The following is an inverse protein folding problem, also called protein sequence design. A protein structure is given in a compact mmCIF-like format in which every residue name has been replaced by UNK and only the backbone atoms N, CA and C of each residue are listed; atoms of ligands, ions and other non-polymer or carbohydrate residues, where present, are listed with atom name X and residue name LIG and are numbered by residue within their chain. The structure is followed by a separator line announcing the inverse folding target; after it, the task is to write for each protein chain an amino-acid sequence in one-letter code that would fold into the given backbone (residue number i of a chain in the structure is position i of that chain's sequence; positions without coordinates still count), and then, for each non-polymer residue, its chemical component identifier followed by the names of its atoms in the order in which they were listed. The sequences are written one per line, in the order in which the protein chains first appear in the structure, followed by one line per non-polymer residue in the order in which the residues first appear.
data_IF_659865076298
#
_entry.id   IF_659865076298
#
_cell.length_a   1.000
_cell.length_b   1.000
_cell.length_c   1.000
_cell.angle_alpha   90.00
_cell.angle_beta   90.00
_cell.angle_gamma   90.00
#
_symmetry.space_group_name_H-M   'P 1'
#
loop_
_entity.id
_entity.type
_entity.pdbx_description
1 polymer ?
#
# COMPACT_ATOMS: atom_id res chain seq x y z
N UNK A 1 9.47 26.21 -6.38
CA UNK A 1 8.01 25.65 -5.47
C UNK A 1 7.97 26.75 -4.74
N UNK A 2 6.32 27.17 -5.01
CA UNK A 2 6.00 28.24 -4.31
C UNK A 2 5.69 28.36 -3.00
N UNK A 3 5.77 29.35 -2.28
CA UNK A 3 5.93 29.34 -0.75
C UNK A 3 4.00 28.67 -0.25
N UNK A 4 3.06 28.80 -1.02
CA UNK A 4 2.19 28.66 -0.90
C UNK A 4 1.50 27.15 -1.09
N UNK A 5 2.90 26.20 -2.28
CA UNK A 5 2.42 24.87 -2.06
C UNK A 5 3.05 24.20 -1.29
N UNK A 6 4.44 24.72 -0.89
CA UNK A 6 4.64 24.18 0.63
C UNK A 6 3.88 24.61 2.02
N UNK A 7 3.11 25.32 1.64
CA UNK A 7 2.05 25.43 2.70
C UNK A 7 0.86 24.40 3.21
N UNK A 8 0.24 23.84 2.08
CA UNK A 8 -0.90 22.98 1.49
C UNK A 8 -0.14 21.96 1.68
N UNK A 9 1.01 21.68 1.25
CA UNK A 9 1.99 19.98 1.25
C UNK A 9 2.08 19.73 2.85
N UNK A 10 2.89 20.50 3.89
CA UNK A 10 2.50 20.94 5.56
C UNK A 10 1.17 20.22 5.77
N UNK A 11 0.09 21.22 5.83
CA UNK A 11 -1.51 20.67 5.95
C UNK A 11 -1.96 19.64 5.57
N UNK A 12 -1.50 18.74 4.24
CA UNK A 12 -2.11 17.49 4.03
C UNK A 12 -1.63 16.36 4.90
N UNK A 13 0.13 16.54 4.66
CA UNK A 13 0.76 15.83 5.68
C UNK A 13 0.41 15.81 7.47
N UNK A 14 0.02 16.99 7.61
CA UNK A 14 -0.77 16.97 8.75
C UNK A 14 -1.60 15.86 9.46
N UNK A 15 -2.71 16.49 8.24
CA UNK A 15 -4.17 15.95 8.06
C UNK A 15 -3.88 14.18 8.16
N UNK A 16 -3.00 13.81 7.46
CA UNK A 16 -2.72 12.30 6.81
C UNK A 16 -2.03 11.56 8.28
N UNK A 17 -0.91 12.66 9.10
CA UNK A 17 -0.70 11.57 9.92
C UNK A 17 -1.55 11.75 11.04
N UNK A 18 -2.52 12.67 11.53
CA UNK A 18 -3.25 12.47 12.48
C UNK A 18 -3.85 11.52 12.35
N UNK A 19 -4.85 11.64 10.71
CA UNK A 19 -5.67 9.96 10.66
C UNK A 19 -5.04 8.81 11.06
N UNK A 20 -4.17 8.44 10.58
CA UNK A 20 -2.94 7.29 10.98
C UNK A 20 -2.66 7.08 11.96
N UNK A 21 -2.23 7.77 13.64
CA UNK A 21 -2.64 7.90 14.51
C UNK A 21 -4.12 7.97 15.03
N UNK A 22 -4.90 7.98 14.48
CA UNK A 22 -6.11 7.72 15.07
C UNK A 22 -6.30 6.10 14.76
N UNK A 23 -6.37 5.99 13.76
CA UNK A 23 -6.34 4.59 13.28
C UNK A 23 -5.27 3.58 14.06
N UNK A 24 -4.69 4.00 14.69
CA UNK A 24 -3.73 3.29 15.98
C UNK A 24 -4.26 3.24 16.85
N UNK A 25 -5.16 4.00 17.45
CA UNK A 25 -6.04 4.37 18.70
C UNK A 25 -7.63 3.13 18.96
N UNK A 26 -8.29 3.79 17.36
CA UNK A 26 -9.52 3.21 16.87
C UNK A 26 -9.93 2.99 15.62
N UNK A 27 -10.79 2.01 15.34
CA UNK A 27 -11.39 1.67 14.26
C UNK A 27 -11.89 2.83 13.40
N UNK A 28 -11.35 2.41 12.03
CA UNK A 28 -12.04 3.50 11.44
C UNK A 28 -13.60 4.35 11.55
N UNK A 29 -14.58 3.71 11.28
CA UNK A 29 -15.50 3.69 11.36
C UNK A 29 -16.06 4.40 12.50
N UNK A 30 -15.69 4.53 14.01
CA UNK A 30 -15.35 5.78 14.76
C UNK A 30 -14.69 6.67 14.66
N UNK A 31 -14.07 7.10 13.59
CA UNK A 31 -13.25 7.96 13.84
C UNK A 31 -13.67 9.38 12.54
N UNK A 32 -14.06 10.53 13.57
CA UNK A 32 -15.03 11.22 12.72
C UNK A 32 -13.77 12.49 12.43
N UNK A 33 -14.62 13.62 11.55
CA UNK A 33 -13.72 14.29 10.88
C UNK A 33 -13.29 15.41 11.99
N UNK A 34 -13.93 15.77 13.40
CA UNK A 34 -13.60 16.28 14.03
C UNK A 34 -12.25 15.63 14.85
N UNK A 35 -12.33 14.56 14.66
CA UNK A 35 -11.05 14.27 15.76
C UNK A 35 -9.48 14.23 14.71
N UNK A 36 -9.65 14.36 13.43
CA UNK A 36 -8.64 14.91 12.55
C UNK A 36 -8.13 15.76 12.61
N UNK A 37 -9.67 16.99 12.60
CA UNK A 37 -9.06 18.19 12.65
C UNK A 37 -8.21 18.67 13.84
N UNK A 38 -9.05 18.33 15.04
CA UNK A 38 -7.97 18.20 16.80
C UNK A 38 -7.35 17.99 16.28
N UNK A 39 -6.78 16.31 16.03
CA UNK A 39 -5.64 15.86 16.09
C UNK A 39 -4.28 16.58 15.21
N UNK A 40 -4.91 17.11 14.09
CA UNK A 40 -4.18 17.55 13.13
C UNK A 40 -3.73 18.86 13.58
N UNK A 41 -4.38 19.60 14.55
CA UNK A 41 -4.32 21.06 14.97
C UNK A 41 -4.89 22.30 13.67
N UNK A 42 -6.00 21.62 13.06
CA UNK A 42 -6.64 22.45 11.66
C UNK A 42 -7.83 23.05 11.83
N UNK A 43 -8.81 23.70 10.96
CA UNK A 43 -9.91 23.75 10.82
C UNK A 43 -10.64 22.80 10.21
N UNK A 44 -12.07 22.37 10.70
CA UNK A 44 -12.95 21.09 9.80
C UNK A 44 -12.78 21.43 8.48
N UNK A 45 -13.21 23.58 8.38
CA UNK A 45 -13.16 23.73 6.98
C UNK A 45 -11.63 23.01 5.60
N UNK A 46 -10.71 23.09 6.51
CA UNK A 46 -9.72 23.04 5.94
C UNK A 46 -9.73 21.25 5.56
N UNK A 47 -9.97 20.53 6.20
CA UNK A 47 -9.99 19.11 5.90
C UNK A 47 -10.68 19.31 4.51
N UNK A 48 -12.08 19.46 4.81
CA UNK A 48 -13.16 20.03 3.45
C UNK A 48 -12.65 20.64 2.50
N UNK A 49 -11.48 21.42 2.27
CA UNK A 49 -10.85 22.26 1.54
C UNK A 49 -10.23 21.11 0.41
N UNK A 50 -9.22 19.91 1.03
CA UNK A 50 -8.61 19.12 0.24
C UNK A 50 -9.17 17.98 0.17
N UNK A 51 -10.13 17.25 1.39
CA UNK A 51 -10.87 16.22 1.07
C UNK A 51 -12.31 16.36 0.86
N UNK A 52 -12.96 15.13 0.46
CA UNK A 52 -14.37 15.35 0.30
C UNK A 52 -15.17 14.89 1.46
N UNK A 53 -14.43 13.56 2.23
CA UNK A 53 -15.17 13.17 3.49
C UNK A 53 -13.53 12.12 3.67
N UNK A 54 -13.57 11.77 5.23
CA UNK A 54 -12.92 10.64 5.91
C UNK A 54 -12.50 9.37 4.94
N UNK A 55 -13.21 8.98 3.91
CA UNK A 55 -13.64 8.22 3.00
C UNK A 55 -12.11 8.37 1.87
N UNK A 56 -12.69 9.54 1.41
CA UNK A 56 -11.61 10.25 0.19
C UNK A 56 -10.40 10.55 0.66
N UNK A 57 -9.93 11.07 2.29
CA UNK A 57 -8.63 11.08 2.68
C UNK A 57 -7.88 9.95 2.70
N UNK A 58 -8.47 8.63 3.61
CA UNK A 58 -8.14 7.45 3.80
C UNK A 58 -7.73 6.84 2.38
N UNK A 59 -8.49 7.04 1.29
CA UNK A 59 -7.90 6.44 -0.24
C UNK A 59 -6.66 7.22 -0.53
N UNK A 60 -6.76 8.63 -0.38
CA UNK A 60 -4.94 9.15 -0.87
C UNK A 60 -4.34 8.51 -0.24
N UNK A 61 -3.88 8.64 1.14
CA UNK A 61 -3.31 7.83 1.78
C UNK A 61 -2.80 6.46 1.60
N UNK A 62 -3.47 5.92 1.15
CA UNK A 62 -3.22 4.35 0.46
C UNK A 62 -2.69 4.59 -0.94
N UNK A 63 -3.64 5.64 -1.74
CA UNK A 63 -3.17 5.80 -3.03
C UNK A 63 -1.73 6.18 -2.90
N UNK A 64 -1.02 6.97 -2.23
CA UNK A 64 0.03 7.83 -1.88
C UNK A 64 1.38 6.61 -1.93
N UNK A 65 0.97 6.03 -0.84
CA UNK A 65 1.99 4.63 -0.26
C UNK A 65 1.66 3.55 -1.25
N UNK A 66 0.92 3.40 -2.11
CA UNK A 66 0.58 2.61 -2.96
C UNK A 66 1.55 3.08 -4.37
N UNK A 67 1.62 4.12 -4.51
CA UNK A 67 2.77 4.76 -5.39
C UNK A 67 4.28 4.93 -5.39
N UNK A 68 4.46 5.06 -4.04
CA UNK A 68 5.38 4.73 -3.44
C UNK A 68 6.42 3.25 -3.57
N UNK A 69 5.36 2.00 -3.47
CA UNK A 69 5.50 0.54 -3.55
C UNK A 69 5.83 0.67 -4.88
N UNK A 70 5.07 1.42 -5.73
CA UNK A 70 5.19 0.86 -7.36
C UNK A 70 6.10 1.23 -7.91
N UNK A 71 6.95 2.69 -7.00
CA UNK A 71 8.01 3.20 -7.63
C UNK A 71 9.21 2.10 -7.51
N UNK A 72 9.21 1.30 -6.81
CA UNK A 72 10.11 0.38 -6.10
C UNK A 72 9.92 -1.08 -6.70
N UNK A 73 8.65 -1.24 -7.41
CA UNK A 73 8.51 -2.49 -8.17
C UNK A 73 9.17 -1.68 -9.71
N UNK A 74 10.40 -2.18 -9.99
CA UNK A 74 10.75 -2.50 -11.35
C UNK A 74 10.11 -3.39 -12.16
N UNK A 75 10.14 -3.46 -13.43
CA UNK A 75 9.57 -3.74 -14.33
C UNK A 75 10.31 -5.22 -14.15
N UNK A 76 10.22 -6.49 -14.44
CA UNK A 76 10.69 -8.26 -13.45
C UNK A 76 10.01 -8.20 -15.24
N UNK A 77 10.65 -9.42 -15.59
CA UNK A 77 10.83 -9.95 -17.13
C UNK A 77 10.83 -11.22 -16.80
N UNK A 78 9.83 -12.49 -17.88
CA UNK A 78 9.44 -13.36 -17.51
C UNK A 78 10.46 -14.60 -17.85
N UNK A 79 12.03 -13.77 -18.33
CA UNK A 79 13.43 -14.69 -18.01
C UNK A 79 14.62 -13.93 -17.67
N UNK A 80 13.83 -13.23 -16.17
CA UNK A 80 14.46 -12.73 -15.46
C UNK A 80 14.92 -13.93 -14.43
N UNK A 81 16.45 -13.92 -14.51
CA UNK A 81 17.12 -14.38 -13.94
C UNK A 81 17.02 -14.77 -12.17
N UNK A 82 17.37 -16.06 -11.56
CA UNK A 82 16.51 -16.35 -10.20
C UNK A 82 17.22 -15.15 -9.16
N UNK A 83 18.51 -14.56 -9.76
CA UNK A 83 19.43 -13.76 -8.79
C UNK A 83 19.09 -12.43 -8.90
N UNK A 84 17.93 -12.00 -10.22
CA UNK A 84 17.08 -10.39 -10.11
C UNK A 84 16.18 -11.04 -9.65
N UNK A 85 15.23 -11.45 -9.66
CA UNK A 85 14.06 -11.98 -9.26
C UNK A 85 14.07 -11.84 -7.52
N UNK A 86 15.13 -12.71 -6.89
CA UNK A 86 15.30 -12.24 -5.40
C UNK A 86 16.13 -11.25 -5.37
N UNK A 87 16.54 -10.33 -6.11
CA UNK A 87 17.18 -8.59 -5.75
C UNK A 87 15.84 -7.97 -6.14
N UNK A 88 14.64 -8.57 -6.64
CA UNK A 88 13.67 -7.83 -6.56
C UNK A 88 12.68 -7.41 -5.51
N UNK A 89 12.61 -8.80 -4.93
CA UNK A 89 11.83 -9.36 -3.72
C UNK A 89 12.55 -8.68 -2.86
N UNK A 90 13.58 -8.78 -2.46
CA UNK A 90 14.48 -8.38 -1.12
C UNK A 90 14.10 -6.74 -1.09
N UNK A 91 13.91 -6.20 -2.57
CA UNK A 91 13.63 -4.61 -2.24
C UNK A 91 12.00 -4.31 -2.35
N UNK A 92 11.11 -5.07 -2.94
CA UNK A 92 9.86 -5.33 -2.28
C UNK A 92 9.45 -5.01 -0.95
N UNK A 93 9.96 -6.56 -0.16
CA UNK A 93 9.77 -6.72 1.28
C UNK A 93 10.52 -5.96 2.24
N UNK A 94 11.58 -5.31 2.30
CA UNK A 94 12.03 -3.96 2.43
C UNK A 94 11.24 -2.94 2.58
N UNK A 95 11.11 -2.82 1.47
CA UNK A 95 9.84 -1.03 1.65
C UNK A 95 8.56 -1.59 2.87
N UNK A 96 8.17 -3.06 2.32
CA UNK A 96 6.88 -3.34 3.84
C UNK A 96 7.57 -3.06 4.95
N UNK A 97 9.00 -3.56 5.44
CA UNK A 97 9.41 -3.31 6.77
C UNK A 97 9.85 -1.90 6.70
N UNK A 98 10.08 -1.02 6.27
CA UNK A 98 10.71 0.33 6.36
C UNK A 98 9.55 0.49 6.60
N UNK A 99 8.11 0.06 6.01
CA UNK A 99 6.75 1.52 6.17
C UNK A 99 5.94 0.33 6.93
N UNK A 100 6.49 -0.65 7.99
CA UNK A 100 6.01 -1.62 8.66
C UNK A 100 4.44 -1.21 9.36
N UNK A 101 4.68 0.14 10.06
CA UNK A 101 3.87 0.84 10.42
C UNK A 101 2.39 0.97 9.76
N UNK A 102 2.78 1.61 8.38
CA UNK A 102 1.46 1.53 7.49
C UNK A 102 0.76 0.59 7.77
N UNK A 103 1.44 -0.50 6.92
CA UNK A 103 0.81 -1.76 6.31
C UNK A 103 0.02 -2.08 7.36
N UNK A 104 0.74 -2.58 8.68
CA UNK A 104 0.07 -3.09 9.45
C UNK A 104 -1.26 -2.44 10.46
N UNK A 105 -1.27 -1.30 10.16
CA UNK A 105 -2.40 -0.47 10.32
C UNK A 105 -3.37 -0.85 9.44
N UNK A 106 -3.37 -0.70 8.47
CA UNK A 106 -4.03 -1.40 7.10
C UNK A 106 -4.65 -2.64 7.07
N UNK A 107 -3.64 -3.39 7.40
CA UNK A 107 -3.93 -4.83 7.62
C UNK A 107 -4.68 -5.31 8.87
N UNK A 108 -4.62 -4.76 10.04
CA UNK A 108 -4.87 -5.37 11.39
C UNK A 108 -6.08 -4.66 12.00
N UNK A 109 -6.60 -3.45 11.44
CA UNK A 109 -7.71 -2.75 12.04
C UNK A 109 -8.56 -2.02 10.35
N UNK A 110 -9.07 -1.37 10.99
CA UNK A 110 -10.66 -0.61 9.97
C UNK A 110 -10.33 -0.02 8.66
N UNK A 111 -8.91 -0.49 8.10
CA UNK A 111 -8.97 -0.04 6.68
C UNK A 111 -8.59 -1.37 5.56
N UNK A 112 -9.21 -2.43 6.25
CA UNK A 112 -8.39 -3.53 5.16
C UNK A 112 -9.06 -3.94 4.14
N UNK A 113 -10.53 -3.96 3.84
CA UNK A 113 -10.96 -3.82 2.28
C UNK A 113 -10.37 -2.92 1.56
N UNK A 114 -10.69 -1.78 1.92
CA UNK A 114 -10.11 -0.81 0.57
C UNK A 114 -8.67 -0.97 0.54
N UNK A 115 -8.34 -1.28 1.73
CA UNK A 115 -6.49 -0.95 1.17
C UNK A 115 -6.36 -2.51 0.65
N UNK A 116 -6.91 -3.78 0.91
CA UNK A 116 -6.99 -4.56 0.22
C UNK A 116 -7.45 -5.05 -0.88
N UNK A 117 -8.10 -3.99 -1.48
CA UNK A 117 -8.85 -4.12 -2.97
C UNK A 117 -7.52 -3.64 -3.69
N UNK A 118 -6.81 -2.28 -3.40
CA UNK A 118 -5.94 -0.97 -3.74
C UNK A 118 -4.89 -2.02 -4.26
N UNK A 119 -4.34 -2.73 -3.05
CA UNK A 119 -3.07 -3.65 -3.43
C UNK A 119 -2.98 -4.83 -3.94
N UNK A 120 -3.94 -5.49 -4.06
CA UNK A 120 -4.49 -6.62 -5.40
C UNK A 120 -4.58 -5.68 -6.50
N UNK A 121 -5.24 -4.15 -6.86
CA UNK A 121 -5.13 -3.78 -8.00
C UNK A 121 -3.83 -3.26 -8.82
N UNK A 122 -3.10 -3.20 -7.57
CA UNK A 122 -1.66 -2.52 -7.67
C UNK A 122 -1.06 -3.74 -8.53
N UNK A 123 -1.16 -4.53 -7.75
CA UNK A 123 -0.03 -6.11 -8.10
C UNK A 123 -0.74 -6.44 -9.21
N UNK A 124 -2.09 -6.27 -9.38
CA UNK A 124 -2.55 -7.11 -10.74
C UNK A 124 -1.81 -6.02 -11.92
N UNK A 125 -2.46 -4.62 -11.82
CA UNK A 125 -1.52 -4.18 -12.96
C UNK A 125 0.21 -4.34 -12.69
N UNK A 126 0.54 -4.23 -12.11
CA UNK A 126 2.35 -4.74 -12.24
C UNK A 126 2.38 -5.67 -13.13
N UNK A 127 1.85 -7.20 -12.75
CA UNK A 127 2.05 -8.09 -13.45
C UNK A 127 1.45 -7.93 -14.92
N UNK A 128 0.41 -7.63 -14.75
CA UNK A 128 0.02 -7.09 -16.57
C UNK A 128 0.62 -6.10 -17.28
N UNK A 129 2.02 -5.71 -16.60
CA UNK A 129 2.58 -4.58 -17.62
C UNK A 129 3.75 -5.56 -18.44
N UNK A 130 4.02 -7.07 -18.12
CA UNK A 130 4.90 -7.89 -18.91
C UNK A 130 3.87 -8.36 -19.51
N UNK A 131 4.50 -8.21 -21.06
CA UNK A 131 3.32 -8.50 -21.88
C UNK A 131 3.56 -10.30 -22.04
N UNK A 132 3.00 -10.43 -21.80
CA UNK A 132 2.16 -12.00 -22.03
C UNK A 132 2.06 -12.13 -23.58
N UNK A 133 2.23 -12.61 -24.57
CA UNK A 133 2.06 -13.30 -25.73
C UNK A 133 0.52 -13.56 -25.36
N UNK A 134 0.15 -12.69 -26.43
CA UNK A 134 -1.71 -12.29 -26.15
C UNK A 134 -2.15 -13.41 -26.35
N UNK A 135 -2.44 -13.96 -25.24
CA UNK A 135 -3.07 -15.43 -25.06
C UNK A 135 -4.72 -14.59 -24.37
N UNK A 136 -5.75 -14.88 -24.77
CA UNK A 136 -6.98 -14.60 -23.93
C UNK A 136 -7.23 -15.97 -23.22
N UNK A 137 -6.20 -16.58 -22.91
CA UNK A 137 -6.87 -17.83 -22.63
C UNK A 137 -7.20 -18.15 -21.24
N UNK A 138 -7.97 -18.46 -20.63
CA UNK A 138 -8.90 -18.56 -19.20
C UNK A 138 -7.57 -19.28 -18.34
N UNK A 139 -7.06 -20.33 -18.92
CA UNK A 139 -5.31 -20.35 -17.90
C UNK A 139 -5.10 -19.63 -17.14
N UNK A 140 -4.38 -18.40 -18.63
CA UNK A 140 -3.60 -17.82 -18.06
C UNK A 140 -3.80 -16.72 -16.78
N UNK A 141 -5.25 -16.25 -17.38
CA UNK A 141 -6.09 -15.06 -16.65
C UNK A 141 -6.36 -16.45 -14.76
N UNK A 142 -6.64 -17.11 -15.29
CA UNK A 142 -6.55 -18.33 -13.86
C UNK A 142 -5.39 -18.33 -12.87
N UNK A 143 -4.40 -18.23 -13.78
CA UNK A 143 -2.37 -18.18 -13.41
C UNK A 143 -2.18 -16.93 -13.06
N UNK A 144 -2.52 -15.87 -13.41
CA UNK A 144 -2.04 -14.26 -12.92
C UNK A 144 -2.87 -14.28 -11.65
N UNK A 145 -4.30 -14.56 -11.19
CA UNK A 145 -5.42 -14.49 -10.40
C UNK A 145 -4.63 -15.27 -9.04
N UNK A 146 -4.58 -16.79 -9.83
CA UNK A 146 -3.36 -17.23 -8.56
C UNK A 146 -2.26 -16.76 -7.65
N UNK A 147 -1.18 -16.19 -8.97
CA UNK A 147 -0.28 -15.25 -8.35
C UNK A 147 -0.53 -14.29 -7.87
N UNK A 148 -1.69 -13.26 -8.20
CA UNK A 148 -1.58 -12.19 -7.53
C UNK A 148 -1.97 -12.17 -6.13
N UNK A 149 -3.04 -13.46 -5.80
CA UNK A 149 -3.94 -13.37 -4.46
C UNK A 149 -2.60 -14.17 -3.66
N UNK A 150 -1.92 -15.10 -4.02
CA UNK A 150 -0.48 -15.55 -3.04
C UNK A 150 0.53 -14.85 -2.95
N UNK A 151 0.86 -13.53 -4.00
CA UNK A 151 1.35 -12.59 -3.38
C UNK A 151 0.79 -11.56 -2.08
N UNK A 152 -0.32 -11.10 -2.20
CA UNK A 152 -0.87 -10.14 -1.43
C UNK A 152 -1.03 -10.94 -0.09
N UNK A 153 -1.55 -12.35 -0.20
CA UNK A 153 -2.00 -12.96 1.18
C UNK A 153 -0.74 -13.83 2.14
N UNK A 154 0.36 -13.62 1.09
CA UNK A 154 1.61 -13.71 1.79
C UNK A 154 2.64 -12.42 2.37
N UNK A 155 2.23 -11.53 2.02
CA UNK A 155 2.40 -10.13 2.37
C UNK A 155 1.56 -9.69 3.93
N UNK A 156 -0.02 -10.24 3.48
CA UNK A 156 -0.71 -9.82 4.89
C UNK A 156 -0.35 -10.91 6.00
N UNK A 157 -0.14 -11.68 5.30
CA UNK A 157 0.03 -12.87 6.62
C UNK A 157 1.65 -12.69 6.94
N UNK A 158 2.90 -12.40 6.48
CA UNK A 158 3.78 -11.71 7.14
C UNK A 158 3.74 -10.64 7.77
N UNK A 159 3.24 -9.53 7.53
CA UNK A 159 2.35 -8.05 8.20
C UNK A 159 1.74 -8.87 9.62
N UNK A 160 0.79 -9.84 9.18
CA UNK A 160 -0.03 -9.73 10.36
C UNK A 160 0.82 -10.72 11.81
N UNK A 161 1.94 -11.59 11.39
CA UNK A 161 2.74 -12.07 12.06
C UNK A 161 4.10 -11.69 12.17
N UNK A 162 3.71 -10.27 12.59
CA UNK A 162 4.99 -9.52 12.87
C UNK A 162 6.33 -9.95 12.54
N UNK A 163 6.49 -10.00 11.08
CA UNK A 163 7.95 -10.27 10.74
C UNK A 163 8.36 -11.54 11.29
N UNK A 164 7.97 -12.37 11.06
CA UNK A 164 7.89 -14.03 11.60
C UNK A 164 9.39 -14.43 11.09
N UNK A 165 9.43 -14.07 9.63
CA UNK A 165 10.95 -14.33 8.45
C UNK A 165 11.29 -13.05 8.64
N UNK A 166 12.31 -12.93 8.13
CA UNK A 166 13.71 -11.62 7.49
C UNK A 166 12.94 -11.62 6.17
N UNK A 167 13.37 -10.32 6.06
CA UNK A 167 13.51 -9.97 4.21
C UNK A 167 14.13 -10.69 3.18
N UNK A 168 15.36 -11.52 3.64
CA UNK A 168 15.53 -12.20 3.00
C UNK A 168 15.34 -13.56 2.69
N UNK A 169 15.08 -14.09 3.89
CA UNK A 169 13.59 -15.31 4.04
C UNK A 169 12.73 -15.65 3.50
N UNK A 170 11.50 -14.09 3.37
CA UNK A 170 10.63 -13.65 2.81
C UNK A 170 11.38 -13.92 1.01
N UNK A 171 12.19 -13.13 0.53
CA UNK A 171 12.35 -12.88 -0.61
C UNK A 171 12.69 -14.17 -1.52
N UNK A 172 13.69 -15.08 -0.82
CA UNK A 172 14.22 -16.05 -1.23
C UNK A 172 12.82 -17.53 -0.82
N UNK A 173 11.98 -17.16 -0.38
CA UNK A 173 11.09 -18.11 -0.48
C UNK A 173 9.95 -17.79 -1.48
N UNK A 174 9.89 -16.83 -1.87
CA UNK A 174 8.83 -16.00 -2.92
C UNK A 174 9.70 -16.80 -4.55
N UNK A 175 10.68 -16.72 -4.92
CA UNK A 175 11.17 -17.47 -6.34
C UNK A 175 11.17 -18.76 -6.03
N UNK A 176 10.26 -19.56 -6.34
CA UNK A 176 10.35 -21.10 -6.49
C UNK A 176 9.85 -21.55 -7.98
#
# INVERSE_FOLDING_TARGET
MKKEDRRIQKTKAAISAALFVLLEEKDFDQISINDIADRANVNRGTIYFHYADKFDLLDKIIEDRLEDLRAVCSPIHWDSTEKELKHYFTAVYQFFEDNYRFFSVMTKRGGTSRFQDRFKQLILQEMTRIPVASTKDSNEIFFLQFRVSALVGVVEWWIKEDHSLSVKEMADNTVI
#
